data_IF_539368317138
#
_entry.id   IF_539368317138
#
_cell.length_a   1.000
_cell.length_b   1.000
_cell.length_c   1.000
_cell.angle_alpha   90.00
_cell.angle_beta   90.00
_cell.angle_gamma   90.00
#
_symmetry.space_group_name_H-M   'P 1'
#
loop_
_entity.id
_entity.type
_entity.pdbx_description
1 polymer ?
#
# COMPACT_ATOMS: atom_id res chain seq x y z
N UNK A 1 -11.65 -24.62 -7.38
CA UNK A 1 -11.88 -24.31 -8.59
C UNK A 1 -13.40 -23.32 -8.62
N UNK A 2 -14.29 -23.80 -8.00
CA UNK A 2 -15.55 -22.57 -7.88
C UNK A 2 -15.59 -21.33 -7.83
N UNK A 3 -14.48 -20.70 -7.79
CA UNK A 3 -14.10 -19.40 -7.10
C UNK A 3 -13.31 -18.34 -8.57
N UNK A 4 -12.93 -19.14 -8.89
CA UNK A 4 -12.32 -18.85 -10.40
C UNK A 4 -13.17 -17.83 -11.57
N UNK A 5 -14.40 -18.30 -11.81
CA UNK A 5 -15.00 -17.65 -12.63
C UNK A 5 -15.52 -15.98 -12.09
N UNK A 6 -15.26 -16.63 -11.27
CA UNK A 6 -15.92 -15.05 -10.14
C UNK A 6 -14.41 -13.95 -9.74
N UNK A 7 -13.44 -14.74 -9.91
CA UNK A 7 -12.64 -13.84 -9.74
C UNK A 7 -11.82 -13.63 -11.40
N UNK A 8 -12.41 -14.18 -12.49
CA UNK A 8 -11.79 -13.50 -13.65
C UNK A 8 -12.82 -12.34 -13.79
N UNK A 9 -14.39 -12.56 -13.28
CA UNK A 9 -15.25 -11.41 -13.90
C UNK A 9 -14.54 -9.99 -13.16
N UNK A 10 -14.44 -10.31 -11.70
CA UNK A 10 -13.93 -9.45 -11.03
C UNK A 10 -12.32 -8.66 -11.85
N UNK A 11 -11.72 -9.52 -12.18
CA UNK A 11 -10.45 -8.91 -13.29
C UNK A 11 -11.02 -7.69 -14.60
N UNK A 12 -12.09 -8.53 -14.87
CA UNK A 12 -12.41 -8.01 -16.08
C UNK A 12 -13.14 -6.45 -15.87
N UNK A 13 -13.81 -6.47 -14.46
CA UNK A 13 -14.55 -5.58 -14.07
C UNK A 13 -13.21 -3.97 -13.80
N UNK A 14 -12.11 -4.74 -12.89
CA UNK A 14 -11.63 -3.92 -12.76
C UNK A 14 -10.48 -3.03 -13.76
N UNK A 15 -10.04 -4.22 -15.04
CA UNK A 15 -9.56 -3.65 -16.09
C UNK A 15 -10.28 -3.06 -16.94
N UNK A 16 -11.53 -3.06 -16.98
CA UNK A 16 -12.38 -2.10 -17.92
C UNK A 16 -12.99 -0.49 -17.07
N UNK A 17 -12.84 -0.54 -15.96
CA UNK A 17 -12.86 0.45 -14.96
C UNK A 17 -11.55 1.37 -14.97
N UNK A 18 -10.18 1.20 -15.27
CA UNK A 18 -9.17 1.94 -15.28
C UNK A 18 -9.76 3.04 -16.37
N UNK A 19 -9.09 4.15 -16.10
CA UNK A 19 -9.35 5.61 -16.59
C UNK A 19 -8.21 5.74 -17.23
N UNK A 20 -8.17 7.08 -18.16
CA UNK A 20 -7.23 7.26 -19.40
C UNK A 20 -6.31 7.24 -18.75
N UNK A 21 -5.94 7.84 -17.45
CA UNK A 21 -4.96 8.45 -17.21
C UNK A 21 -3.93 7.28 -16.72
N UNK A 22 -4.80 5.69 -16.12
CA UNK A 22 -3.68 4.69 -15.93
C UNK A 22 -4.70 4.41 -14.46
N UNK A 23 -5.24 5.27 -13.53
CA UNK A 23 -5.59 5.08 -12.49
C UNK A 23 -7.12 4.63 -12.10
N UNK A 24 -7.82 4.65 -10.75
CA UNK A 24 -8.88 4.07 -10.10
C UNK A 24 -9.82 4.92 -9.43
N UNK A 25 -10.81 4.61 -9.60
CA UNK A 25 -11.42 6.11 -8.20
C UNK A 25 -12.60 4.27 -7.41
N UNK A 26 -13.68 5.00 -6.48
CA UNK A 26 -13.98 4.27 -5.77
C UNK A 26 -15.58 3.75 -6.36
N UNK A 27 -15.65 4.12 -7.25
CA UNK A 27 -16.80 3.82 -8.49
C UNK A 27 -15.99 3.07 -9.73
N UNK A 28 -16.89 1.87 -10.37
CA UNK A 28 -15.69 1.46 -11.20
C UNK A 28 -16.56 1.42 -12.70
N UNK A 29 -16.14 2.99 -12.79
CA UNK A 29 -16.00 3.74 -13.83
C UNK A 29 -14.94 4.45 -14.01
N UNK A 30 -14.87 4.62 -15.45
CA UNK A 30 -13.55 5.24 -16.16
C UNK A 30 -13.01 6.90 -16.14
N UNK A 31 -13.77 7.41 -15.13
CA UNK A 31 -13.47 9.18 -15.45
C UNK A 31 -12.12 9.43 -14.13
N UNK A 32 -12.42 9.21 -13.20
CA UNK A 32 -11.70 9.60 -11.96
C UNK A 32 -10.37 8.73 -11.48
N UNK A 33 -9.63 8.85 -11.14
CA UNK A 33 -8.45 8.25 -10.37
C UNK A 33 -7.63 8.95 -8.69
N UNK A 34 -7.38 7.74 -8.04
CA UNK A 34 -6.37 8.48 -7.25
C UNK A 34 -5.58 7.28 -7.00
N UNK A 35 -4.36 7.92 -5.97
CA UNK A 35 -3.66 6.82 -5.53
C UNK A 35 -3.93 6.09 -4.13
N UNK A 36 -4.77 6.24 -4.19
CA UNK A 36 -5.50 5.22 -2.42
C UNK A 36 -5.98 4.19 -2.67
N UNK A 37 -7.31 4.32 -3.87
CA UNK A 37 -7.83 3.44 -4.42
C UNK A 37 -6.75 2.74 -5.74
N UNK A 38 -6.08 3.16 -6.23
CA UNK A 38 -5.06 2.56 -7.53
C UNK A 38 -4.31 1.16 -7.21
N UNK A 39 -3.71 1.85 -5.51
CA UNK A 39 -2.77 0.89 -4.96
C UNK A 39 -3.54 -0.44 -4.76
N UNK A 40 -4.73 -0.40 -4.38
CA UNK A 40 -5.94 -1.51 -4.36
C UNK A 40 -6.31 -2.56 -5.37
N UNK A 41 -6.09 -1.84 -6.60
CA UNK A 41 -6.51 -2.66 -8.07
C UNK A 41 -5.20 -3.21 -7.97
N UNK A 42 -3.88 -2.19 -8.64
CA UNK A 42 -2.81 -3.04 -8.40
C UNK A 42 -2.50 -4.23 -7.82
N UNK A 43 -2.60 -4.30 -6.37
CA UNK A 43 -2.68 -5.14 -6.04
C UNK A 43 -3.46 -6.60 -5.92
N UNK A 44 -4.55 -5.88 -6.22
CA UNK A 44 -5.25 -7.24 -7.10
C UNK A 44 -5.18 -7.71 -8.40
N UNK A 45 -4.82 -6.84 -9.35
CA UNK A 45 -4.19 -7.51 -10.58
C UNK A 45 -2.51 -8.25 -10.41
N UNK A 46 -2.47 -7.80 -9.81
CA UNK A 46 -0.74 -9.07 -9.31
C UNK A 46 -0.94 -10.03 -8.62
N UNK A 47 -1.57 -9.57 -7.43
CA UNK A 47 -2.11 -11.23 -7.01
C UNK A 47 -3.26 -12.13 -8.12
N UNK A 48 -4.22 -11.53 -8.88
CA UNK A 48 -4.67 -12.22 -10.16
C UNK A 48 -3.67 -12.85 -10.82
N UNK A 49 -2.54 -12.03 -11.54
CA UNK A 49 -1.44 -12.57 -12.18
C UNK A 49 -0.36 -13.78 -11.67
N UNK A 50 -0.34 -13.60 -10.28
CA UNK A 50 0.36 -14.90 -9.40
C UNK A 50 -0.58 -15.88 -9.46
N UNK A 51 -1.90 -15.87 -9.32
CA UNK A 51 -3.05 -16.99 -9.41
C UNK A 51 -2.71 -17.67 -10.54
N UNK A 52 -2.12 -17.13 -11.81
CA UNK A 52 -2.47 -17.51 -12.85
C UNK A 52 -3.60 -17.54 -13.35
N UNK A 53 -4.26 -15.54 -13.47
CA UNK A 53 -5.34 -14.96 -14.09
C UNK A 53 -4.51 -14.36 -15.33
N UNK A 54 -5.34 -14.18 -16.41
CA UNK A 54 -4.72 -12.94 -17.28
C UNK A 54 -5.21 -11.90 -16.95
N UNK A 55 -4.25 -10.99 -16.82
CA UNK A 55 -4.25 -9.72 -16.62
C UNK A 55 -3.46 -9.22 -17.68
N UNK A 56 -3.98 -7.99 -18.45
CA UNK A 56 -3.31 -7.57 -19.83
C UNK A 56 -1.83 -6.87 -19.00
N UNK A 57 -0.83 -6.78 -19.58
CA UNK A 57 -0.04 -5.88 -19.17
C UNK A 57 0.16 -4.44 -19.35
N UNK A 58 -0.65 -3.94 -20.45
CA UNK A 58 -0.90 -2.71 -20.40
C UNK A 58 -1.15 -1.59 -19.60
N UNK A 59 -2.52 -2.79 -18.87
CA UNK A 59 -3.37 -2.50 -17.39
C UNK A 59 -1.99 -1.85 -16.44
N UNK A 60 -0.84 -2.67 -16.66
CA UNK A 60 0.04 -2.40 -15.23
C UNK A 60 0.41 -1.07 -15.43
N UNK A 61 1.30 -1.30 -16.55
CA UNK A 61 1.84 -0.56 -17.14
C UNK A 61 1.34 0.87 -17.54
N UNK A 62 0.17 1.50 -17.44
CA UNK A 62 -0.22 2.42 -17.16
C UNK A 62 -1.01 3.02 -15.58
N UNK A 63 -1.16 1.46 -14.93
CA UNK A 63 -1.14 2.17 -13.45
C UNK A 63 0.32 2.19 -13.17
N UNK A 64 1.44 2.01 -13.61
CA UNK A 64 2.62 2.77 -13.38
C UNK A 64 3.13 3.90 -13.35
N UNK A 65 2.47 4.19 -14.82
CA UNK A 65 2.36 5.55 -15.53
C UNK A 65 2.04 6.81 -14.57
N UNK A 66 0.61 6.34 -14.05
CA UNK A 66 -0.35 6.83 -13.29
C UNK A 66 0.51 7.21 -12.04
N UNK A 67 0.61 6.00 -11.14
CA UNK A 67 1.48 6.37 -9.95
C UNK A 67 2.95 7.75 -10.10
N UNK A 68 3.50 6.75 -11.55
CA UNK A 68 5.18 8.39 -11.54
C UNK A 68 4.24 9.24 -11.24
N UNK A 69 3.43 9.91 -12.01
CA UNK A 69 2.76 11.38 -12.71
C UNK A 69 1.83 12.03 -10.92
N UNK A 70 1.98 10.87 -9.88
CA UNK A 70 1.55 11.55 -8.93
C UNK A 70 2.54 11.73 -7.52
N UNK A 71 3.97 11.48 -8.55
CA UNK A 71 5.32 12.17 -7.64
C UNK A 71 5.14 13.56 -7.88
N UNK A 72 6.18 14.38 -6.69
CA UNK A 72 6.06 15.73 -6.10
C UNK A 72 7.36 15.91 -6.04
N UNK A 73 8.88 16.42 -7.50
CA UNK A 73 10.14 16.46 -7.29
C UNK A 73 10.35 17.16 -6.34
N UNK A 74 9.70 18.64 -6.07
CA UNK A 74 10.06 19.40 -5.34
C UNK A 74 10.14 18.85 -3.69
N UNK A 75 9.01 18.15 -3.81
CA UNK A 75 9.00 17.82 -1.64
C UNK A 75 9.52 16.70 -1.61
N UNK A 76 9.41 15.24 -2.81
CA UNK A 76 10.35 14.28 -2.52
C UNK A 76 9.06 12.68 -2.37
N UNK A 77 7.70 13.27 -1.95
CA UNK A 77 6.74 12.09 -1.41
C UNK A 77 5.65 12.79 -3.30
N UNK A 78 4.22 11.24 -2.60
CA UNK A 78 3.48 11.17 -3.79
C UNK A 78 2.02 12.11 -3.49
N UNK A 79 1.22 12.59 -4.03
CA UNK A 79 0.57 13.43 -3.81
C UNK A 79 -1.22 12.64 -4.21
N UNK A 80 -1.67 12.57 -3.95
CA UNK A 80 -3.28 12.01 -3.74
C UNK A 80 -3.69 11.92 -5.12
N UNK A 81 -3.99 13.06 -6.24
CA UNK A 81 -3.86 13.01 -7.58
C UNK A 81 -2.50 13.72 -8.23
N UNK A 82 -2.24 13.79 -9.27
CA UNK A 82 -1.31 14.59 -9.89
C UNK A 82 -1.34 15.90 -9.67
N UNK A 83 -0.55 16.66 -9.26
CA UNK A 83 -0.05 18.48 -8.92
C UNK A 83 -0.47 18.57 -7.55
N UNK A 84 -0.96 17.53 -6.35
CA UNK A 84 -1.70 18.42 -5.43
C UNK A 84 -0.46 17.79 -4.27
N UNK A 85 -0.44 18.04 -3.22
CA UNK A 85 0.33 18.14 -1.98
C UNK A 85 0.86 16.58 -2.00
N UNK A 86 1.95 16.57 -1.18
CA UNK A 86 2.20 15.29 -1.16
C UNK A 86 1.25 14.87 0.43
N UNK A 87 1.51 13.62 0.75
CA UNK A 87 1.32 13.16 2.35
C UNK A 87 2.02 11.61 2.24
N UNK A 88 2.33 11.40 4.12
CA UNK A 88 2.97 10.04 4.08
C UNK A 88 2.09 8.75 3.80
N UNK A 89 0.56 8.67 3.91
CA UNK A 89 0.20 7.40 3.34
C UNK A 89 -0.03 7.17 2.10
N UNK A 90 -0.10 8.31 1.04
CA UNK A 90 -0.29 8.51 -0.23
C UNK A 90 1.08 8.39 -0.79
N UNK A 91 2.35 8.40 -0.28
CA UNK A 91 3.80 7.91 -0.66
C UNK A 91 3.82 6.68 -0.36
N UNK A 92 3.02 6.35 0.84
CA UNK A 92 3.71 4.39 1.18
C UNK A 92 2.80 3.75 -0.04
N UNK A 93 1.47 4.39 -0.15
CA UNK A 93 0.75 3.33 -1.04
C UNK A 93 1.25 3.47 -2.31
N UNK A 94 2.16 4.28 -2.97
CA UNK A 94 2.84 4.56 -4.35
C UNK A 94 4.19 4.18 -4.41
N UNK A 95 4.57 4.09 -3.34
CA UNK A 95 6.22 2.90 -3.48
C UNK A 95 5.94 1.60 -3.35
N UNK A 96 4.82 1.29 -2.30
CA UNK A 96 4.22 -0.56 -2.57
C UNK A 96 3.34 -1.03 -3.94
N UNK A 97 3.19 0.09 -4.38
CA UNK A 97 2.52 -0.20 -5.92
C UNK A 97 3.56 0.01 -7.07
N UNK A 98 4.47 0.38 -6.99
CA UNK A 98 5.81 0.72 -7.78
C UNK A 98 6.53 -0.60 -7.39
N UNK A 99 6.62 -1.07 -6.46
CA UNK A 99 7.06 -2.39 -6.27
C UNK A 99 6.39 -3.69 -6.00
N UNK A 100 5.22 -3.83 -6.10
CA UNK A 100 4.57 -5.13 -6.47
C UNK A 100 4.30 -5.33 -8.05
N UNK A 101 4.47 -4.39 -8.74
CA UNK A 101 4.43 -4.11 -9.94
C UNK A 101 5.90 -4.24 -10.83
N UNK A 102 6.68 -5.09 -9.72
CA UNK A 102 7.71 -5.31 -10.12
C UNK A 102 9.12 -4.14 -10.39
N UNK A 103 9.10 -2.89 -9.99
CA UNK A 103 9.52 -1.67 -9.82
C UNK A 103 10.68 -1.49 -8.56
N UNK A 104 11.34 -2.28 -8.55
CA UNK A 104 11.86 -2.57 -6.69
C UNK A 104 12.69 -1.33 -6.83
N UNK A 105 13.99 -1.65 -7.84
CA UNK A 105 14.97 -0.34 -7.68
C UNK A 105 14.55 1.29 -8.75
N UNK A 106 13.38 1.42 -8.78
CA UNK A 106 12.42 2.67 -8.80
C UNK A 106 13.31 3.87 -8.35
N UNK A 107 13.98 4.95 -8.88
CA UNK A 107 14.26 5.94 -8.24
C UNK A 107 13.44 6.81 -7.00
N UNK A 108 12.13 6.60 -7.34
CA UNK A 108 11.15 7.19 -6.98
C UNK A 108 10.85 6.34 -5.78
N UNK A 109 10.63 5.29 -5.49
CA UNK A 109 10.91 3.80 -4.02
C UNK A 109 11.51 4.35 -3.13
N UNK A 110 13.72 4.75 -3.31
CA UNK A 110 14.04 5.08 -2.56
C UNK A 110 13.91 6.77 -2.20
N UNK A 111 13.10 7.87 -2.91
CA UNK A 111 12.60 9.34 -2.68
C UNK A 111 11.38 9.01 -1.65
N UNK A 112 10.37 8.20 -1.88
CA UNK A 112 9.27 7.97 -1.20
C UNK A 112 9.81 7.33 0.54
N UNK A 113 11.00 6.61 0.35
CA UNK A 113 10.91 5.82 1.45
C UNK A 113 11.82 6.73 2.27
N UNK A 114 12.34 7.79 1.95
CA UNK A 114 13.15 8.92 2.92
C UNK A 114 12.15 10.01 3.28
N UNK A 115 10.99 10.31 2.45
CA UNK A 115 9.95 10.80 2.63
C UNK A 115 9.14 10.24 3.90
N UNK A 116 8.97 9.12 3.58
CA UNK A 116 8.39 8.49 5.31
C UNK A 116 9.15 8.54 6.43
N UNK A 117 10.28 8.04 6.13
CA UNK A 117 10.99 8.87 7.46
C UNK A 117 11.16 10.26 8.03
N UNK A 118 11.05 11.20 7.47
CA UNK A 118 11.27 12.23 7.50
C UNK A 118 9.52 12.56 8.10
N UNK A 119 8.64 12.39 7.26
CA UNK A 119 7.28 12.51 7.88
C UNK A 119 6.40 11.58 8.69
N UNK A 120 7.72 10.45 9.49
CA UNK A 120 6.64 9.55 10.14
C UNK A 120 6.08 10.21 11.19
N UNK A 121 5.26 9.96 12.17
CA UNK A 121 4.68 10.82 13.05
C UNK A 121 3.32 9.78 13.15
N UNK A 122 3.22 9.75 14.50
CA UNK A 122 2.76 8.79 15.29
C UNK A 122 1.03 9.42 15.70
N UNK A 123 0.80 11.09 14.80
CA UNK A 123 -0.80 11.49 15.39
C UNK A 123 -1.22 11.36 14.33
N UNK A 124 -0.23 11.17 12.56
CA UNK A 124 -0.59 11.41 11.48
C UNK A 124 -2.71 10.65 11.51
N UNK A 125 -2.90 11.64 10.76
CA UNK A 125 -5.04 11.01 10.53
C UNK A 125 -4.90 10.24 9.72
N UNK A 126 -4.09 9.59 8.97
CA UNK A 126 -4.19 7.98 8.30
C UNK A 126 -3.39 7.08 9.04
N UNK A 127 -2.68 7.27 10.27
CA UNK A 127 -1.47 6.63 10.74
C UNK A 127 -1.64 4.68 10.63
N UNK A 128 -2.61 4.38 10.79
CA UNK A 128 -2.91 3.22 10.27
C UNK A 128 -2.93 2.61 9.07
N UNK A 129 -3.27 3.21 7.88
CA UNK A 129 -3.66 2.97 6.47
C UNK A 129 -2.49 3.05 5.76
N UNK A 130 -2.04 4.43 6.58
CA UNK A 130 -0.61 4.26 6.09
C UNK A 130 0.18 3.45 6.44
N UNK A 131 0.75 3.22 7.52
CA UNK A 131 1.45 1.95 8.13
C UNK A 131 1.08 0.93 7.24
N UNK A 132 -0.13 0.46 7.26
CA UNK A 132 -0.57 -0.81 5.99
C UNK A 132 0.38 -1.09 5.04
N UNK A 133 0.45 0.10 4.31
CA UNK A 133 1.82 0.24 2.78
C UNK A 133 3.00 0.29 3.45
N UNK A 134 3.11 1.26 4.70
CA UNK A 134 4.71 1.68 4.30
C UNK A 134 5.47 0.18 4.84
N UNK A 135 5.13 -0.59 5.60
CA UNK A 135 5.43 -1.69 6.20
C UNK A 135 5.91 -2.31 5.74
N UNK A 136 4.93 -2.82 4.07
CA UNK A 136 5.81 -3.92 3.20
C UNK A 136 6.58 -3.04 2.51
N UNK A 137 6.46 -2.05 2.08
CA UNK A 137 7.21 -1.39 1.30
C UNK A 137 8.52 -1.11 1.57
N UNK A 138 8.65 -0.97 3.11
CA UNK A 138 10.14 -0.67 3.48
C UNK A 138 10.37 -1.92 3.79
N UNK A 139 9.65 -3.02 4.14
CA UNK A 139 10.28 -4.44 3.86
C UNK A 139 10.88 -5.04 2.62
N UNK A 140 9.69 -4.54 1.59
CA UNK A 140 10.46 -4.97 0.28
C UNK A 140 11.81 -4.40 -0.34
N UNK A 141 12.12 -3.09 0.58
CA UNK A 141 13.72 -2.35 0.18
C UNK A 141 14.78 -3.40 1.21
N UNK A 142 14.37 -4.11 2.35
CA UNK A 142 14.99 -4.77 2.92
C UNK A 142 16.11 -3.72 3.54
N UNK A 143 17.28 -4.58 4.16
CA UNK A 143 18.51 -4.33 4.69
C UNK A 143 17.93 -3.31 6.05
N UNK A 144 18.62 -2.63 6.26
CA UNK A 144 19.03 -1.07 6.92
C UNK A 144 17.94 -0.50 7.34
N UNK A 145 17.35 -0.61 6.30
CA UNK A 145 15.55 0.34 5.97
C UNK A 145 14.73 0.05 6.74
N UNK A 146 14.82 -1.38 6.18
CA UNK A 146 13.48 -2.36 7.11
C UNK A 146 13.60 -2.72 8.22
N UNK A 147 14.89 -2.63 8.78
CA UNK A 147 15.55 -2.62 10.33
C UNK A 147 15.39 -1.22 11.14
N UNK A 148 15.45 -0.78 10.53
CA UNK A 148 15.06 1.00 10.86
C UNK A 148 13.69 1.02 11.10
N UNK A 149 13.12 1.09 10.38
CA UNK A 149 11.72 0.88 10.20
C UNK A 149 10.54 -0.03 10.88
N UNK A 150 10.75 -1.07 11.42
CA UNK A 150 10.34 -2.14 11.61
C UNK A 150 10.61 -1.96 13.13
N UNK A 151 11.73 -1.37 14.06
CA UNK A 151 11.90 -1.00 14.78
C UNK A 151 11.37 0.39 15.88
N UNK A 152 11.40 1.35 14.52
CA UNK A 152 10.33 2.66 14.98
C UNK A 152 8.94 2.08 14.62
N UNK A 153 8.22 1.61 14.31
CA UNK A 153 6.97 1.03 13.93
C UNK A 153 6.71 0.35 15.30
N UNK A 154 7.46 -1.32 15.45
CA UNK A 154 7.37 -1.81 16.08
C UNK A 154 7.00 -1.09 17.86
N UNK A 155 7.91 -0.20 18.18
CA UNK A 155 8.40 0.43 19.47
C UNK A 155 6.74 0.88 19.48
N UNK A 156 6.60 1.78 18.50
CA UNK A 156 5.24 2.71 19.12
C UNK A 156 3.77 1.65 18.85
N UNK A 157 3.36 0.59 18.46
CA UNK A 157 2.45 -0.53 18.41
C UNK A 157 2.44 -0.80 19.65
N UNK A 158 3.76 -1.83 19.92
CA UNK A 158 3.73 -2.12 21.50
C UNK A 158 3.64 -1.39 22.48
N UNK A 159 3.98 -0.06 21.91
CA UNK A 159 3.59 0.65 23.51
C UNK A 159 1.56 1.60 23.33
N UNK A 160 1.27 1.42 22.34
CA UNK A 160 -0.27 1.66 22.11
C UNK A 160 -1.35 0.24 22.20
N UNK A 161 -0.65 -0.64 22.56
CA UNK A 161 -1.55 -2.26 22.73
C UNK A 161 -2.55 -1.63 24.07
N UNK A 162 -3.28 -1.97 23.97
CA UNK A 162 -4.15 -1.94 25.47
C UNK A 162 -4.17 -3.66 25.60
N UNK A 163 -4.32 -4.12 26.72
CA UNK A 163 -4.27 -5.32 27.36
C UNK A 163 -5.77 -5.50 28.31
N UNK A 164 -6.19 -6.34 28.04
CA UNK A 164 -6.93 -6.71 29.26
C UNK A 164 -7.56 -7.88 29.02
N UNK A 165 -6.92 -8.69 30.34
CA UNK A 165 -6.86 -10.41 30.17
C UNK A 165 -5.98 -11.10 29.04
N UNK A 166 -6.69 -11.51 28.26
CA UNK A 166 -6.21 -12.48 26.85
C UNK A 166 -6.54 -11.47 25.74
N UNK A 167 -7.56 -10.43 26.25
CA UNK A 167 -7.14 -9.31 24.78
C UNK A 167 -6.51 -8.22 25.06
N UNK A 168 -5.99 -8.25 23.37
CA UNK A 168 -4.91 -7.21 23.02
C UNK A 168 -5.56 -6.51 21.84
N UNK A 169 -5.78 -5.59 21.82
CA UNK A 169 -6.59 -4.25 21.07
C UNK A 169 -5.97 -3.11 20.39
N UNK A 170 -6.04 -2.60 19.49
CA UNK A 170 -5.46 -1.07 19.30
C UNK A 170 -6.76 -0.67 18.60
N UNK A 171 -7.25 0.95 19.10
CA UNK A 171 -7.79 1.71 18.93
C UNK A 171 -7.91 3.56 19.09
N UNK A 172 -8.26 4.00 18.35
CA UNK A 172 -8.16 5.92 18.25
C UNK A 172 -7.11 6.15 17.03
N UNK A 173 -6.94 5.51 16.49
CA UNK A 173 -5.95 6.19 15.33
C UNK A 173 -6.95 5.89 13.69
N UNK A 174 -7.90 5.20 14.12
CA UNK A 174 -8.71 5.33 12.72
C UNK A 174 -10.22 5.88 13.41
N UNK A 175 -10.87 6.18 12.35
CA UNK A 175 -12.22 6.60 12.43
C UNK A 175 -12.86 5.08 11.75
N UNK A 176 -12.52 4.04 11.86
CA UNK A 176 -12.83 2.40 11.00
C UNK A 176 -13.22 2.24 12.59
N UNK A 177 -12.23 1.84 13.41
CA UNK A 177 -12.72 1.08 14.43
C UNK A 177 -11.58 -0.08 14.66
N UNK A 178 -11.52 -0.24 16.29
CA UNK A 178 -10.68 -1.61 16.28
C UNK A 178 -10.49 -2.79 15.95
N UNK A 179 -11.74 -3.16 15.13
CA UNK A 179 -10.86 -4.81 14.18
C UNK A 179 -10.05 -4.53 13.53
N UNK A 180 -9.95 -2.78 12.39
CA UNK A 180 -9.37 -2.57 11.79
C UNK A 180 -7.97 -2.13 12.24
N UNK A 181 -7.77 -1.60 12.70
CA UNK A 181 -6.62 -1.30 13.72
C UNK A 181 -5.36 -2.43 14.11
N UNK A 182 -6.38 -3.20 14.73
CA UNK A 182 -5.70 -3.98 15.50
C UNK A 182 -5.17 -5.34 14.36
N UNK A 183 -6.14 -5.52 13.21
CA UNK A 183 -5.60 -6.78 12.71
C UNK A 183 -4.33 -6.41 12.12
N UNK A 184 -4.54 -4.58 11.08
CA UNK A 184 -3.40 -4.22 10.73
C UNK A 184 -2.26 -4.10 11.38
N UNK A 185 -2.52 -3.88 12.59
CA UNK A 185 -0.94 -3.58 13.65
C UNK A 185 -0.50 -5.29 13.54
N UNK A 186 -1.47 -6.24 13.57
CA UNK A 186 -0.78 -7.77 13.92
C UNK A 186 0.07 -7.91 12.73
N UNK A 187 -0.63 -7.61 11.66
CA UNK A 187 -0.06 -8.13 10.19
C UNK A 187 1.53 -7.49 10.16
N UNK A 188 1.56 -5.90 10.63
CA UNK A 188 2.73 -5.26 10.68
C UNK A 188 3.68 -5.78 11.63
N UNK A 189 2.99 -6.67 12.78
CA UNK A 189 4.00 -7.29 13.69
C UNK A 189 4.36 -8.79 13.30
N UNK A 190 3.76 -8.91 12.65
CA UNK A 190 4.10 -10.46 12.25
C UNK A 190 5.27 -10.54 10.88
N UNK A 191 5.17 -9.38 10.33
CA UNK A 191 6.17 -9.38 9.07
C UNK A 191 7.42 -10.01 8.96
N UNK A 192 7.98 -10.46 9.93
CA UNK A 192 9.41 -11.22 10.39
C UNK A 192 9.35 -12.42 10.47
N UNK A 193 8.05 -12.89 10.83
CA UNK A 193 7.96 -14.43 10.61
C UNK A 193 7.44 -14.63 9.23
N UNK A 194 7.15 -14.37 8.30
CA UNK A 194 7.13 -14.43 7.01
C UNK A 194 5.84 -15.50 6.57
N UNK A 195 5.15 -15.41 7.03
CA UNK A 195 3.89 -16.23 6.97
C UNK A 195 2.81 -15.84 5.74
N UNK A 196 3.14 -14.83 5.41
CA UNK A 196 2.70 -14.48 3.54
C UNK A 196 3.68 -14.96 2.65
N UNK A 197 3.22 -15.58 2.07
CA UNK A 197 3.88 -15.94 0.43
C UNK A 197 4.83 -14.13 -0.34
N UNK A 198 4.01 -13.36 -0.47
CA UNK A 198 4.96 -12.14 -0.36
C UNK A 198 5.95 -11.72 0.24
N UNK A 199 5.95 -11.87 2.02
CA UNK A 199 6.60 -11.57 2.09
C UNK A 199 8.08 -13.02 2.90
N UNK A 200 7.90 -14.06 1.75
CA UNK A 200 9.15 -15.14 1.42
C UNK A 200 10.15 -14.68 0.57
N UNK A 201 11.33 -14.46 1.03
CA UNK A 201 12.31 -14.86 0.01
C UNK A 201 13.00 -15.73 -0.69
#
# INVERSE_FOLDING_TARGET
EAIRPKLEQLIKIIVSSQNRDGGWRYRPISNDADISVTVLQVVALRAAKNGGLTVPQTTIDDAVAYVRSCFNERVGGFSYQPGSEPGFARTAAAIYSLQVCGHYDDPLVGKGSRYLFEHFGDRQRWFTYGNFYAAPAQYMIGGETWKRWYRQVSALLLERVYNDGDVSLWFGNSSVGPLFETSVNIMILAMPYQYLPLYQR
#
